data_IF_721859327004
#
_entry.id   IF_721859327004
#
_cell.length_a   1.000
_cell.length_b   1.000
_cell.length_c   1.000
_cell.angle_alpha   90.00
_cell.angle_beta   90.00
_cell.angle_gamma   90.00
#
_symmetry.space_group_name_H-M   'P 1'
#
loop_
_entity.id
_entity.type
_entity.pdbx_description
1 polymer ?
#
# COMPACT_ATOMS: atom_id res chain seq x y z
N UNK A 1 31.91 -25.35 -72.80
CA UNK A 1 31.03 -26.62 -72.48
C UNK A 1 29.53 -26.69 -74.01
N UNK A 2 29.67 -27.41 -74.95
CA UNK A 2 28.73 -26.90 -75.96
C UNK A 2 27.63 -27.29 -75.52
N UNK A 3 26.74 -26.73 -75.13
CA UNK A 3 25.53 -27.00 -75.06
C UNK A 3 24.40 -27.10 -75.98
N UNK A 4 24.70 -27.48 -77.26
CA UNK A 4 24.49 -27.86 -79.05
C UNK A 4 23.80 -28.69 -78.79
N UNK A 5 22.01 -28.55 -79.06
CA UNK A 5 21.01 -29.75 -79.04
C UNK A 5 21.72 -30.45 -80.48
N UNK A 6 22.24 -32.21 -80.11
CA UNK A 6 22.83 -33.13 -81.07
C UNK A 6 21.64 -33.51 -82.00
N UNK A 7 20.95 -33.68 -81.28
CA UNK A 7 19.42 -34.75 -82.25
C UNK A 7 17.92 -34.85 -81.37
N UNK A 8 17.07 -35.08 -82.06
CA UNK A 8 15.68 -35.12 -81.64
C UNK A 8 15.54 -36.50 -81.57
N UNK A 9 15.78 -37.83 -80.95
CA UNK A 9 16.09 -39.08 -80.19
C UNK A 9 14.20 -39.38 -81.03
N UNK A 10 13.09 -39.01 -80.21
CA UNK A 10 11.98 -39.21 -80.52
C UNK A 10 10.85 -38.29 -80.53
N UNK A 11 10.00 -38.26 -81.28
CA UNK A 11 8.87 -37.14 -80.98
C UNK A 11 7.30 -38.42 -80.78
N UNK A 12 6.81 -38.34 -79.67
CA UNK A 12 5.54 -39.07 -79.92
C UNK A 12 4.12 -38.48 -79.21
N UNK A 13 2.92 -38.63 -80.02
CA UNK A 13 1.46 -38.14 -79.41
C UNK A 13 1.61 -36.61 -79.64
N UNK A 14 2.36 -35.83 -80.26
CA UNK A 14 2.52 -34.15 -80.05
C UNK A 14 1.65 -34.02 -82.07
N UNK A 15 0.85 -33.63 -81.80
CA UNK A 15 0.33 -32.98 -83.26
C UNK A 15 0.53 -33.79 -84.04
N UNK A 16 1.46 -33.92 -85.47
CA UNK A 16 1.59 -34.34 -86.21
C UNK A 16 2.52 -35.59 -86.11
N UNK A 17 3.64 -35.74 -85.36
CA UNK A 17 4.58 -36.56 -84.86
C UNK A 17 3.42 -38.01 -83.80
N UNK A 18 2.92 -39.13 -85.02
CA UNK A 18 2.83 -40.34 -83.74
C UNK A 18 3.50 -41.02 -83.42
N UNK A 19 4.68 -41.43 -83.80
CA UNK A 19 5.55 -41.92 -83.75
C UNK A 19 7.45 -41.58 -84.74
N UNK A 20 7.26 -40.33 -84.32
CA UNK A 20 9.04 -40.00 -84.73
C UNK A 20 9.88 -40.73 -84.49
N UNK A 21 11.03 -41.38 -84.81
CA UNK A 21 12.09 -42.05 -84.80
C UNK A 21 13.03 -41.33 -85.73
N UNK A 22 14.30 -40.78 -85.36
CA UNK A 22 15.46 -39.67 -85.67
C UNK A 22 16.64 -40.49 -86.46
N UNK A 23 16.81 -41.53 -85.69
CA UNK A 23 17.70 -42.66 -86.20
C UNK A 23 17.53 -43.26 -87.84
N UNK A 24 16.13 -43.89 -87.93
CA UNK A 24 15.44 -44.27 -88.97
C UNK A 24 15.06 -43.31 -90.17
N UNK A 25 14.83 -42.08 -89.84
CA UNK A 25 14.15 -40.39 -90.65
C UNK A 25 15.31 -39.56 -91.41
N UNK A 26 16.18 -39.47 -90.64
CA UNK A 26 17.46 -38.27 -90.70
C UNK A 26 18.75 -39.29 -90.68
N UNK A 27 18.62 -39.39 -92.43
CA UNK A 27 20.04 -39.88 -92.95
C UNK A 27 20.59 -38.87 -93.92
N UNK A 28 22.08 -38.78 -93.66
CA UNK A 28 22.92 -38.44 -94.46
C UNK A 28 22.83 -39.13 -95.90
N UNK A 29 24.01 -38.44 -96.52
CA UNK A 29 23.93 -38.58 -98.10
C UNK A 29 24.75 -40.34 -98.21
N UNK A 30 25.50 -40.84 -96.86
CA UNK A 30 25.80 -41.86 -96.58
C UNK A 30 25.28 -42.95 -95.68
N UNK A 31 24.09 -42.53 -95.51
CA UNK A 31 23.56 -43.50 -94.57
C UNK A 31 23.36 -43.51 -93.08
N UNK A 32 23.99 -42.70 -93.02
CA UNK A 32 24.18 -42.47 -91.72
C UNK A 32 23.26 -41.42 -91.21
N UNK A 33 23.10 -41.46 -90.00
CA UNK A 33 22.19 -40.75 -88.93
C UNK A 33 22.84 -38.89 -88.83
N UNK A 34 22.09 -38.61 -89.58
CA UNK A 34 22.72 -36.99 -89.54
C UNK A 34 22.69 -36.35 -88.15
N UNK A 35 23.16 -35.53 -87.30
CA UNK A 35 23.06 -34.62 -86.70
C UNK A 35 22.78 -33.28 -86.67
N UNK A 36 22.10 -32.65 -85.74
CA UNK A 36 22.25 -31.09 -86.06
C UNK A 36 23.75 -30.73 -85.79
N UNK A 37 24.04 -29.19 -86.58
CA UNK A 37 25.07 -28.74 -86.84
C UNK A 37 24.63 -27.22 -85.83
N UNK A 38 25.47 -26.23 -86.05
CA UNK A 38 25.74 -25.22 -85.51
C UNK A 38 24.58 -24.10 -86.36
N UNK A 39 24.22 -24.37 -87.46
CA UNK A 39 23.26 -23.67 -88.23
C UNK A 39 22.45 -24.60 -88.80
N UNK A 40 21.13 -24.97 -88.50
CA UNK A 40 20.39 -26.01 -89.17
C UNK A 40 19.34 -25.25 -89.97
N UNK A 41 18.59 -25.29 -90.93
CA UNK A 41 17.72 -24.80 -91.96
C UNK A 41 16.45 -26.09 -91.99
N UNK A 42 15.67 -25.96 -91.60
CA UNK A 42 14.27 -26.82 -91.40
C UNK A 42 12.84 -26.56 -91.97
N UNK A 43 12.99 -26.65 -93.50
CA UNK A 43 11.76 -26.39 -94.27
C UNK A 43 10.81 -27.56 -94.56
N UNK A 44 9.96 -27.28 -95.13
CA UNK A 44 8.95 -28.00 -95.46
C UNK A 44 7.54 -27.48 -96.17
N UNK A 45 6.33 -28.34 -96.42
CA UNK A 45 4.94 -27.82 -96.55
C UNK A 45 4.23 -27.46 -95.59
N UNK A 46 3.58 -26.39 -95.41
CA UNK A 46 2.07 -26.27 -94.65
C UNK A 46 1.99 -27.50 -93.84
N UNK A 47 2.01 -27.36 -92.51
CA UNK A 47 1.44 -29.21 -91.79
C UNK A 47 2.39 -30.19 -91.73
N UNK A 48 3.98 -29.49 -91.89
CA UNK A 48 4.93 -30.98 -92.01
C UNK A 48 5.46 -30.66 -90.58
N UNK A 49 4.79 -30.05 -89.71
CA UNK A 49 5.31 -29.91 -88.19
C UNK A 49 6.28 -28.97 -87.77
N UNK A 50 6.37 -28.16 -88.72
CA UNK A 50 7.30 -26.80 -88.01
C UNK A 50 7.04 -26.27 -87.17
N UNK A 51 5.98 -25.70 -86.81
CA UNK A 51 5.51 -25.20 -85.86
C UNK A 51 4.97 -25.84 -84.48
N UNK A 52 5.22 -27.09 -84.48
CA UNK A 52 5.37 -28.14 -84.09
C UNK A 52 6.75 -28.32 -83.29
N UNK A 53 7.70 -28.18 -83.52
CA UNK A 53 8.73 -28.49 -83.39
C UNK A 53 9.21 -26.96 -82.76
N UNK A 54 9.22 -25.91 -83.17
CA UNK A 54 9.03 -24.58 -82.18
C UNK A 54 8.78 -24.88 -81.17
N UNK A 55 7.75 -25.12 -80.49
CA UNK A 55 6.95 -25.36 -79.59
C UNK A 55 7.33 -26.41 -78.61
N UNK A 56 8.13 -27.33 -78.96
CA UNK A 56 8.91 -28.30 -78.37
C UNK A 56 10.34 -27.68 -77.54
N UNK A 57 11.05 -26.65 -78.88
CA UNK A 57 12.07 -26.06 -78.33
C UNK A 57 11.44 -25.21 -77.00
N UNK A 58 10.38 -24.74 -77.28
CA UNK A 58 9.60 -23.66 -76.38
C UNK A 58 9.92 -24.19 -75.24
N UNK A 59 9.25 -25.59 -75.31
CA UNK A 59 8.54 -26.05 -73.63
C UNK A 59 10.40 -26.19 -72.97
N UNK A 60 11.55 -26.41 -73.44
CA UNK A 60 12.58 -26.60 -73.24
C UNK A 60 12.94 -25.13 -72.37
N UNK A 61 12.61 -23.53 -72.99
CA UNK A 61 12.68 -22.29 -72.61
C UNK A 61 11.96 -22.13 -71.34
N UNK A 62 10.42 -22.44 -71.79
CA UNK A 62 9.63 -21.91 -70.54
C UNK A 62 9.33 -23.11 -69.40
N UNK A 63 9.77 -23.82 -69.37
CA UNK A 63 9.80 -25.21 -68.72
C UNK A 63 8.24 -25.97 -68.46
N UNK A 64 7.28 -25.57 -69.50
CA UNK A 64 6.13 -25.79 -69.49
C UNK A 64 5.57 -26.21 -71.00
N UNK A 65 4.80 -27.45 -72.00
CA UNK A 65 4.42 -27.73 -72.63
C UNK A 65 2.72 -27.79 -72.37
N UNK A 66 1.87 -27.39 -73.91
CA UNK A 66 0.83 -26.97 -73.77
C UNK A 66 -0.46 -28.19 -73.28
N UNK A 67 -1.02 -27.86 -72.51
CA UNK A 67 -2.09 -29.33 -72.06
C UNK A 67 -2.90 -29.69 -73.09
N UNK A 68 -2.96 -28.78 -74.48
CA UNK A 68 -4.10 -29.49 -75.44
C UNK A 68 -3.43 -30.79 -76.03
N UNK A 69 -2.07 -31.23 -75.82
CA UNK A 69 -1.73 -32.56 -76.20
C UNK A 69 -1.91 -34.30 -75.47
N UNK A 70 -2.28 -34.61 -76.20
CA UNK A 70 -2.86 -36.10 -74.89
C UNK A 70 -1.37 -36.72 -74.71
N UNK A 71 -1.02 -37.45 -73.76
CA UNK A 71 -0.02 -37.67 -73.70
C UNK A 71 1.58 -37.14 -74.45
N UNK A 72 1.89 -36.23 -74.37
CA UNK A 72 3.25 -35.86 -74.96
C UNK A 72 4.48 -36.91 -74.76
N UNK A 73 5.01 -37.44 -75.59
CA UNK A 73 6.47 -37.38 -75.19
C UNK A 73 7.35 -37.25 -76.27
N UNK A 74 8.58 -36.61 -75.81
CA UNK A 74 9.68 -36.25 -76.75
C UNK A 74 11.03 -36.61 -76.06
N UNK A 75 11.97 -36.82 -76.68
CA UNK A 75 13.55 -37.22 -76.32
C UNK A 75 14.70 -36.18 -76.96
N UNK A 76 15.45 -35.44 -75.94
CA UNK A 76 16.09 -34.47 -77.32
C UNK A 76 17.24 -34.67 -76.64
N UNK A 77 18.40 -35.24 -76.82
CA UNK A 77 20.10 -35.17 -76.76
C UNK A 77 20.80 -33.94 -77.11
N UNK A 78 21.35 -33.84 -76.53
CA UNK A 78 23.04 -32.45 -76.28
C UNK A 78 23.90 -33.14 -76.51
N UNK A 79 25.03 -32.62 -76.76
CA UNK A 79 26.35 -32.99 -77.02
C UNK A 79 27.07 -33.44 -75.65
N UNK A 80 27.10 -32.72 -74.79
CA UNK A 80 27.35 -32.70 -73.53
C UNK A 80 27.01 -33.99 -72.91
N UNK A 81 25.82 -35.26 -73.16
CA UNK A 81 25.64 -36.01 -72.91
C UNK A 81 24.18 -35.74 -72.22
N UNK A 82 23.96 -34.63 -71.99
CA UNK A 82 22.84 -34.36 -71.13
C UNK A 82 21.22 -34.74 -71.97
N UNK A 83 20.17 -34.84 -71.72
CA UNK A 83 18.83 -35.14 -72.96
C UNK A 83 17.78 -34.07 -72.35
N UNK A 84 16.99 -33.98 -72.57
CA UNK A 84 15.32 -33.50 -71.79
C UNK A 84 14.56 -34.36 -72.41
N UNK A 85 13.38 -34.50 -71.21
CA UNK A 85 11.93 -35.01 -71.92
C UNK A 85 11.08 -34.16 -71.62
N UNK A 86 9.89 -34.48 -71.32
CA UNK A 86 8.44 -33.96 -71.16
C UNK A 86 8.58 -33.52 -69.45
N UNK A 87 9.21 -34.61 -68.81
CA UNK A 87 9.29 -34.41 -67.54
C UNK A 87 10.48 -33.69 -66.89
N UNK A 88 11.63 -33.62 -67.78
CA UNK A 88 12.73 -32.77 -67.16
C UNK A 88 12.78 -31.43 -68.42
N UNK A 89 11.83 -30.64 -68.58
CA UNK A 89 11.49 -29.63 -69.37
C UNK A 89 12.82 -28.16 -68.60
N UNK A 90 12.95 -28.44 -67.10
CA UNK A 90 13.85 -27.53 -66.50
C UNK A 90 14.94 -28.31 -66.15
N UNK A 91 15.42 -29.13 -66.05
CA UNK A 91 16.80 -29.82 -65.36
C UNK A 91 17.70 -30.18 -66.33
N UNK A 92 17.68 -29.67 -67.78
CA UNK A 92 18.42 -30.62 -68.90
C UNK A 92 19.92 -29.21 -68.34
N UNK A 93 20.09 -28.07 -67.96
CA UNK A 93 21.00 -27.08 -67.63
C UNK A 93 21.51 -26.80 -68.88
N UNK A 94 20.99 -26.50 -69.89
CA UNK A 94 21.38 -25.38 -71.03
C UNK A 94 20.04 -24.44 -71.28
N UNK A 95 20.79 -23.27 -71.56
CA UNK A 95 20.25 -22.20 -71.89
C UNK A 95 19.48 -22.03 -73.67
N UNK A 96 18.54 -22.33 -73.57
CA UNK A 96 17.38 -22.26 -74.72
C UNK A 96 16.38 -20.91 -74.81
N UNK A 97 16.63 -20.47 -75.72
CA UNK A 97 15.71 -19.43 -76.18
C UNK A 97 15.01 -19.58 -77.94
N UNK A 98 13.87 -19.02 -78.03
CA UNK A 98 13.13 -19.43 -78.98
C UNK A 98 11.96 -18.19 -79.24
N UNK A 99 12.86 -17.75 -80.23
CA UNK A 99 11.45 -16.57 -81.47
C UNK A 99 10.52 -17.60 -81.87
N UNK A 100 9.30 -17.71 -81.50
CA UNK A 100 7.97 -18.15 -82.39
C UNK A 100 7.17 -17.34 -82.34
N UNK A 101 5.89 -17.57 -82.91
CA UNK A 101 4.51 -17.11 -83.02
C UNK A 101 4.30 -16.83 -81.43
N UNK A 102 4.17 -17.75 -80.35
CA UNK A 102 3.80 -17.86 -79.57
C UNK A 102 4.16 -16.63 -78.41
N UNK A 103 5.87 -16.85 -78.73
CA UNK A 103 6.73 -15.70 -77.96
C UNK A 103 6.06 -14.30 -78.45
N UNK A 104 5.73 -14.01 -79.93
CA UNK A 104 5.06 -12.46 -79.97
C UNK A 104 3.92 -12.48 -79.25
N UNK A 105 3.00 -13.48 -79.28
CA UNK A 105 1.60 -13.02 -78.19
C UNK A 105 1.80 -12.56 -77.30
N UNK A 106 2.68 -13.57 -75.99
CA UNK A 106 2.96 -13.44 -74.94
C UNK A 106 3.39 -12.65 -74.38
N UNK A 107 4.54 -11.68 -75.16
CA UNK A 107 5.56 -10.31 -74.75
C UNK A 107 5.41 -9.25 -75.56
N UNK A 108 4.60 -9.17 -76.89
CA UNK A 108 4.45 -8.21 -77.91
C UNK A 108 2.99 -8.14 -78.08
N UNK A 109 1.80 -7.97 -76.87
CA UNK A 109 0.55 -7.84 -77.16
C UNK A 109 0.18 -6.63 -77.67
N UNK A 110 1.48 -5.35 -77.80
CA UNK A 110 0.85 -3.94 -78.51
C UNK A 110 0.66 -4.09 -79.91
N UNK A 111 1.50 -5.55 -80.32
CA UNK A 111 1.08 -5.52 -82.46
C UNK A 111 -0.14 -6.45 -82.81
N UNK A 112 -0.97 -7.02 -81.38
CA UNK A 112 -1.37 -7.89 -81.65
C UNK A 112 -2.70 -6.82 -81.44
N UNK A 113 -3.26 -5.85 -80.56
CA UNK A 113 -4.22 -4.98 -79.94
C UNK A 113 -4.30 -3.33 -80.04
N UNK A 114 -4.89 -3.26 -81.02
CA UNK A 114 -4.65 -1.40 -81.62
C UNK A 114 -5.47 -0.35 -80.51
N UNK A 115 -5.97 -1.02 -79.84
CA UNK A 115 -6.69 -0.01 -78.45
C UNK A 115 -5.94 0.21 -77.13
N UNK A 116 -4.79 -0.17 -76.81
CA UNK A 116 -3.90 -0.13 -75.34
C UNK A 116 -2.55 0.90 -75.77
N UNK A 117 -3.23 2.37 -75.28
CA UNK A 117 -1.44 2.97 -75.42
C UNK A 117 -0.30 2.46 -74.87
N UNK A 118 0.51 2.69 -75.99
CA UNK A 118 1.94 2.45 -75.97
C UNK A 118 2.57 3.11 -74.79
N UNK A 119 3.16 1.69 -74.04
CA UNK A 119 3.52 2.12 -72.58
C UNK A 119 5.16 1.72 -73.12
N UNK A 120 6.44 3.04 -73.00
CA UNK A 120 7.87 2.63 -73.58
C UNK A 120 8.22 1.21 -73.42
N UNK A 121 9.00 1.10 -74.22
CA UNK A 121 9.85 -0.06 -74.83
C UNK A 121 11.02 -0.63 -73.32
N UNK A 122 10.89 -0.07 -72.62
CA UNK A 122 12.15 -0.25 -71.01
C UNK A 122 11.47 -0.87 -69.68
N UNK A 123 10.58 -1.42 -69.54
CA UNK A 123 9.80 -1.82 -68.79
C UNK A 123 8.64 -3.54 -69.23
N UNK A 124 9.30 -4.78 -69.75
CA UNK A 124 8.66 -6.28 -69.67
C UNK A 124 9.23 -6.96 -69.23
N UNK A 125 8.32 -7.17 -67.82
CA UNK A 125 8.51 -8.88 -67.15
C UNK A 125 6.99 -8.91 -66.40
N UNK A 126 6.62 -10.03 -66.39
CA UNK A 126 5.60 -10.53 -65.52
C UNK A 126 5.49 -9.84 -64.41
N UNK A 127 6.37 -9.93 -63.90
CA UNK A 127 6.25 -9.35 -62.04
C UNK A 127 6.14 -8.16 -61.97
N UNK A 128 6.11 -7.32 -62.92
CA UNK A 128 5.81 -6.43 -62.95
C UNK A 128 4.62 -5.45 -62.66
N UNK A 129 4.03 -6.12 -63.62
CA UNK A 129 2.21 -6.23 -63.58
C UNK A 129 1.44 -6.45 -62.07
N UNK A 130 2.24 -7.58 -61.66
CA UNK A 130 1.52 -7.85 -60.30
C UNK A 130 2.18 -7.27 -59.25
N UNK A 131 2.99 -6.36 -59.08
CA UNK A 131 3.65 -5.88 -58.46
C UNK A 131 3.05 -4.57 -58.36
N UNK A 132 2.69 -3.61 -59.43
CA UNK A 132 1.90 -2.62 -60.05
C UNK A 132 0.29 -2.63 -58.99
N UNK A 133 -0.17 -3.84 -59.40
CA UNK A 133 -1.75 -4.41 -58.67
C UNK A 133 -1.04 -4.20 -57.49
N UNK A 134 -0.44 -5.03 -56.80
CA UNK A 134 -0.13 -4.85 -55.05
C UNK A 134 -0.19 -3.69 -54.79
N UNK A 135 0.85 -2.72 -55.55
CA UNK A 135 0.90 -1.20 -55.04
C UNK A 135 -0.57 -0.58 -55.11
N UNK A 136 -1.26 -0.73 -56.21
CA UNK A 136 -2.42 0.24 -56.30
C UNK A 136 -3.57 -0.40 -55.12
N UNK A 137 -3.52 -1.45 -54.52
CA UNK A 137 -4.21 -1.87 -53.46
C UNK A 137 -3.85 -1.68 -52.11
N UNK A 138 -2.60 -2.12 -51.99
CA UNK A 138 -2.10 -1.11 -50.72
C UNK A 138 -2.13 0.75 -50.41
N UNK A 139 -2.17 0.84 -51.45
CA UNK A 139 -2.35 2.75 -51.81
C UNK A 139 -4.15 2.93 -51.38
N UNK A 140 -4.70 1.89 -51.95
CA UNK A 140 -6.38 1.84 -51.19
C UNK A 140 -6.65 1.44 -49.96
N UNK A 141 -5.98 0.72 -49.43
CA UNK A 141 -5.79 0.42 -47.90
C UNK A 141 -5.36 1.35 -47.35
N UNK A 142 -4.52 2.25 -46.93
CA UNK A 142 -3.45 2.98 -46.61
C UNK A 142 -4.85 4.21 -46.86
N UNK A 143 -5.27 4.41 -47.85
CA UNK A 143 -5.87 5.96 -47.85
C UNK A 143 -5.20 7.00 -48.13
N UNK A 144 -6.08 7.97 -47.62
CA UNK A 144 -5.45 9.79 -47.71
C UNK A 144 -5.80 10.31 -46.40
N UNK A 145 -5.17 10.91 -46.17
CA UNK A 145 -5.44 11.77 -45.10
C UNK A 145 -5.87 13.04 -45.01
N UNK A 146 -5.62 13.51 -46.99
CA UNK A 146 -6.91 14.70 -46.53
C UNK A 146 -8.60 14.41 -46.83
N UNK A 147 -8.61 13.15 -47.22
CA UNK A 147 -10.14 12.88 -47.31
C UNK A 147 -10.67 11.35 -46.09
N UNK A 148 -9.76 11.60 -45.02
CA UNK A 148 -9.60 10.45 -44.09
C UNK A 148 -10.40 9.48 -44.49
N UNK A 149 -9.22 9.20 -45.45
CA UNK A 149 -9.87 7.73 -45.85
C UNK A 149 -9.47 7.03 -45.41
N UNK A 150 -9.28 5.17 -45.66
CA UNK A 150 -8.57 4.26 -45.25
C UNK A 150 -8.02 3.95 -43.73
N UNK A 151 -7.03 3.05 -43.75
CA UNK A 151 -6.34 3.10 -42.42
C UNK A 151 -5.39 4.12 -41.70
N UNK A 152 -4.98 5.61 -42.64
CA UNK A 152 -4.84 6.69 -42.26
C UNK A 152 -5.92 7.81 -41.78
N UNK A 153 -7.31 7.90 -42.22
CA UNK A 153 -8.41 8.47 -41.68
C UNK A 153 -8.81 7.85 -40.44
N UNK A 154 -8.72 6.41 -40.39
CA UNK A 154 -9.13 5.69 -38.95
C UNK A 154 -7.80 6.30 -37.54
N UNK A 155 -6.70 6.35 -38.08
CA UNK A 155 -5.90 6.68 -37.22
C UNK A 155 -6.20 8.07 -36.88
N UNK A 156 -6.21 8.70 -37.60
CA UNK A 156 -6.55 10.41 -37.41
C UNK A 156 -7.95 10.20 -36.51
N UNK A 157 -9.14 10.11 -36.88
CA UNK A 157 -10.01 9.59 -35.86
C UNK A 157 -9.91 9.07 -34.67
N UNK A 158 -8.79 7.97 -34.18
CA UNK A 158 -9.02 7.76 -33.41
C UNK A 158 -7.83 8.70 -32.25
N UNK A 159 -7.13 9.09 -33.26
CA UNK A 159 -5.73 10.10 -32.08
C UNK A 159 -6.77 10.94 -31.71
N UNK A 160 -7.78 11.27 -32.52
CA UNK A 160 -8.23 12.87 -31.97
C UNK A 160 -9.08 12.55 -30.93
N UNK A 161 -10.33 11.32 -31.12
CA UNK A 161 -11.05 11.01 -30.00
C UNK A 161 -9.76 10.82 -28.59
N UNK A 162 -8.69 10.01 -28.53
CA UNK A 162 -7.86 9.84 -27.87
C UNK A 162 -7.42 11.46 -26.86
N UNK A 163 -7.10 12.06 -28.20
CA UNK A 163 -6.72 13.35 -27.15
C UNK A 163 -8.05 14.00 -26.45
N UNK A 164 -8.80 14.25 -27.18
CA UNK A 164 -10.03 14.41 -26.35
C UNK A 164 -10.35 13.95 -25.32
N UNK A 165 -10.65 12.77 -25.47
CA UNK A 165 -11.09 11.79 -24.14
C UNK A 165 -9.70 12.12 -22.76
N UNK A 166 -8.39 12.03 -23.37
CA UNK A 166 -7.06 12.60 -22.77
C UNK A 166 -7.69 13.74 -22.02
N UNK A 167 -7.63 15.31 -22.81
CA UNK A 167 -7.92 16.54 -21.90
C UNK A 167 -9.48 16.48 -20.83
N UNK A 168 -10.33 15.51 -21.46
CA UNK A 168 -11.43 15.78 -20.56
C UNK A 168 -10.99 14.61 -19.35
N UNK A 169 -10.01 13.72 -19.56
CA UNK A 169 -9.60 13.08 -18.31
C UNK A 169 -8.68 14.12 -17.10
N UNK A 170 -7.76 14.21 -18.10
CA UNK A 170 -6.93 15.36 -17.17
C UNK A 170 -7.56 16.70 -16.70
N UNK A 171 -8.44 17.34 -17.21
CA UNK A 171 -9.22 18.11 -16.89
C UNK A 171 -10.34 17.95 -15.42
N UNK A 172 -10.81 16.75 -15.87
CA UNK A 172 -11.25 15.82 -14.01
C UNK A 172 -10.01 15.67 -13.41
N UNK A 173 -9.06 14.97 -13.50
CA UNK A 173 -8.34 14.75 -12.71
C UNK A 173 -7.55 16.04 -11.99
N UNK A 174 -7.20 17.39 -12.36
CA UNK A 174 -7.15 18.43 -11.99
C UNK A 174 -7.98 19.27 -11.19
N UNK A 175 -9.55 18.74 -12.05
CA UNK A 175 -10.33 19.29 -10.77
C UNK A 175 -10.47 18.51 -9.50
N UNK A 176 -10.25 17.48 -9.50
CA UNK A 176 -10.00 16.62 -8.09
C UNK A 176 -8.86 16.74 -7.19
N UNK A 177 -7.90 17.14 -8.12
CA UNK A 177 -6.78 17.19 -7.18
C UNK A 177 -7.05 18.77 -7.01
N UNK A 178 -7.54 19.39 -7.24
CA UNK A 178 -7.68 20.93 -6.45
C UNK A 178 -8.67 20.43 -5.52
N UNK A 179 -9.67 20.02 -5.43
CA UNK A 179 -10.81 19.31 -4.08
C UNK A 179 -9.81 19.11 -3.45
N UNK A 180 -8.95 17.89 -3.82
CA UNK A 180 -8.45 17.07 -2.11
C UNK A 180 -7.46 18.51 -1.54
N UNK A 181 -6.82 19.02 -2.44
CA UNK A 181 -5.73 20.36 -2.27
C UNK A 181 -6.23 20.93 -1.22
N UNK A 182 -7.30 21.92 -1.61
CA UNK A 182 -8.66 22.56 -0.97
C UNK A 182 -9.05 22.30 0.08
N UNK A 183 -9.57 20.70 0.03
CA UNK A 183 -9.68 20.10 1.21
C UNK A 183 -8.79 19.59 2.92
N UNK A 184 -7.98 19.43 2.29
CA UNK A 184 -6.13 18.98 2.78
C UNK A 184 -5.93 20.55 3.80
N UNK A 185 -5.96 21.46 2.60
CA UNK A 185 -4.97 22.92 3.37
C UNK A 185 -5.62 24.02 2.92
N UNK A 186 -6.76 24.40 2.41
CA UNK A 186 -7.39 25.47 2.03
C UNK A 186 -7.19 26.26 3.66
N UNK A 187 -7.24 28.05 3.75
CA UNK A 187 -7.18 28.63 4.43
C UNK A 187 -8.71 28.87 5.21
N UNK A 188 -8.71 28.56 6.19
CA UNK A 188 -9.65 28.40 6.95
C UNK A 188 -10.89 27.48 7.20
N UNK A 189 -10.93 26.60 6.16
CA UNK A 189 -11.79 25.36 6.25
C UNK A 189 -11.04 24.05 5.64
N UNK A 190 -9.87 24.01 5.62
CA UNK A 190 -8.78 22.78 5.33
C UNK A 190 -8.52 22.12 6.35
N UNK A 191 -8.68 20.75 6.89
CA UNK A 191 -8.20 19.96 7.74
C UNK A 191 -6.96 20.33 8.40
N UNK A 192 -5.91 20.84 7.99
CA UNK A 192 -4.50 21.35 8.13
C UNK A 192 -5.43 22.67 9.55
N UNK A 193 -5.91 23.32 8.83
CA UNK A 193 -6.39 24.89 9.77
C UNK A 193 -7.51 24.25 10.73
N UNK A 194 -7.94 23.07 10.88
CA UNK A 194 -9.06 22.85 12.04
C UNK A 194 -8.51 22.31 13.40
N UNK A 195 -8.26 23.22 14.09
CA UNK A 195 -7.91 23.22 15.48
C UNK A 195 -7.60 22.19 16.46
N UNK A 196 -9.29 21.48 16.19
CA UNK A 196 -9.45 19.91 16.54
C UNK A 196 -8.95 18.90 16.07
N UNK A 197 -8.16 18.63 14.64
CA UNK A 197 -7.50 17.68 14.02
C UNK A 197 -5.73 17.72 14.48
N UNK A 198 -5.18 18.51 14.94
CA UNK A 198 -3.68 19.08 15.26
C UNK A 198 -2.97 18.86 13.94
N UNK A 199 -2.91 18.46 13.09
CA UNK A 199 -1.89 18.17 11.88
C UNK A 199 -1.53 19.53 11.42
N UNK A 200 -0.95 20.43 11.61
CA UNK A 200 -0.51 21.16 11.09
C UNK A 200 0.59 21.09 9.61
N UNK A 201 0.88 19.88 9.51
CA UNK A 201 1.45 19.37 8.52
C UNK A 201 0.58 18.59 7.54
N UNK A 202 -0.52 18.71 7.68
CA UNK A 202 -1.72 18.28 6.58
C UNK A 202 -1.39 18.51 5.45
N UNK A 203 -1.59 17.41 4.15
CA UNK A 203 -0.92 17.67 3.27
C UNK A 203 -1.62 16.28 2.17
N UNK A 204 -1.77 16.81 0.35
CA UNK A 204 -2.40 15.99 -0.03
C UNK A 204 -2.24 14.57 -0.34
N UNK A 205 -0.70 14.30 0.49
CA UNK A 205 -0.65 12.72 0.66
C UNK A 205 -1.48 12.00 1.38
N UNK A 206 -1.43 12.66 2.72
CA UNK A 206 -2.38 11.99 3.80
C UNK A 206 -3.54 12.20 3.51
N UNK A 207 -4.46 13.40 2.53
CA UNK A 207 -5.76 12.81 2.88
C UNK A 207 -6.20 12.05 1.64
N UNK A 208 -5.14 11.28 0.38
CA UNK A 208 -5.33 10.28 -0.21
C UNK A 208 -5.18 8.83 0.51
N UNK A 209 -4.08 9.34 1.48
CA UNK A 209 -4.12 7.86 2.40
C UNK A 209 -5.31 7.61 3.26
N UNK A 210 -5.77 8.98 4.08
CA UNK A 210 -7.37 8.84 4.95
C UNK A 210 -8.33 8.32 3.95
N UNK A 211 -8.35 8.88 2.51
CA UNK A 211 -9.66 7.97 1.72
C UNK A 211 -9.39 6.97 1.11
N UNK A 212 -7.99 6.16 1.60
CA UNK A 212 -7.85 5.02 0.63
C UNK A 212 -8.28 3.84 2.32
N UNK A 213 -8.16 4.63 3.30
CA UNK A 213 -8.27 4.15 4.78
C UNK A 213 -9.77 3.85 4.21
N UNK A 214 -10.66 5.17 4.49
CA UNK A 214 -12.14 5.08 4.70
C UNK A 214 -12.84 4.05 3.85
N UNK A 215 -12.59 4.06 2.85
CA UNK A 215 -12.96 3.41 1.53
C UNK A 215 -12.93 1.72 1.94
N UNK A 216 -12.25 1.44 2.43
CA UNK A 216 -12.32 -0.09 2.89
C UNK A 216 -12.99 -0.65 3.56
N UNK A 217 -13.54 -1.50 3.32
CA UNK A 217 -14.73 -2.41 4.06
C UNK A 217 -14.65 -2.74 5.94
N UNK A 218 -13.16 -2.85 6.09
CA UNK A 218 -13.11 -2.92 7.77
C UNK A 218 -13.31 -1.55 7.79
N UNK A 219 -13.53 -0.81 7.57
CA UNK A 219 -13.40 1.11 7.88
C UNK A 219 -14.75 0.71 9.05
N UNK A 220 -14.72 0.63 10.21
CA UNK A 220 -15.95 1.47 11.18
C UNK A 220 -16.05 2.64 11.21
N UNK A 221 -17.06 3.70 11.02
CA UNK A 221 -17.07 5.05 11.35
C UNK A 221 -17.45 5.22 12.96
N UNK A 222 -16.90 6.26 13.64
CA UNK A 222 -17.35 6.63 14.91
C UNK A 222 -18.66 7.29 14.63
N UNK A 223 -19.61 6.35 15.84
CA UNK A 223 -20.81 6.83 15.90
C UNK A 223 -20.46 8.49 16.25
N UNK A 224 -21.28 9.08 16.23
CA UNK A 224 -21.88 10.33 17.07
C UNK A 224 -21.69 10.94 18.58
N UNK A 225 -21.79 9.67 19.31
CA UNK A 225 -21.70 9.59 20.83
C UNK A 225 -20.09 9.33 21.17
N UNK A 226 -19.66 8.57 20.38
CA UNK A 226 -18.18 8.54 20.28
C UNK A 226 -17.55 9.96 20.04
N UNK A 227 -17.86 10.05 19.30
CA UNK A 227 -17.46 11.84 17.96
C UNK A 227 -17.32 12.76 19.54
N UNK A 228 -18.70 13.29 20.24
CA UNK A 228 -18.71 13.72 21.28
C UNK A 228 -17.56 13.69 22.46
N UNK A 229 -17.83 12.52 22.90
CA UNK A 229 -16.98 12.44 23.89
C UNK A 229 -15.33 12.58 23.80
N UNK A 230 -15.04 12.35 22.46
CA UNK A 230 -13.58 13.13 22.20
C UNK A 230 -13.76 14.65 21.99
N UNK A 231 -14.54 14.99 21.41
CA UNK A 231 -14.54 16.68 21.60
C UNK A 231 -14.27 17.03 23.01
N UNK A 232 -15.06 16.39 24.13
CA UNK A 232 -14.94 16.82 25.43
C UNK A 232 -13.57 16.47 25.71
N UNK A 233 -12.82 16.10 25.47
CA UNK A 233 -11.81 15.42 25.76
C UNK A 233 -10.69 16.78 25.55
N UNK A 234 -10.71 17.47 24.33
CA UNK A 234 -10.31 18.27 23.86
C UNK A 234 -10.40 19.82 24.12
N UNK A 235 -11.48 19.57 25.07
CA UNK A 235 -11.97 20.95 25.62
C UNK A 235 -10.82 21.26 26.27
N UNK A 236 -10.85 22.27 26.70
CA UNK A 236 -9.93 23.56 27.36
C UNK A 236 -11.05 24.01 28.16
N UNK A 237 -11.50 23.15 29.48
CA UNK A 237 -12.58 24.03 30.38
C UNK A 237 -11.69 24.68 31.76
N UNK A 238 -11.41 25.76 31.89
CA UNK A 238 -10.90 26.62 33.35
C UNK A 238 -11.66 25.73 34.29
N UNK A 239 -11.08 24.96 34.49
CA UNK A 239 -11.55 23.98 35.84
C UNK A 239 -11.75 25.32 37.29
N UNK A 240 -12.88 25.17 37.70
CA UNK A 240 -12.75 26.27 39.30
C UNK A 240 -11.56 25.97 39.99
N UNK A 241 -10.98 27.58 40.53
CA UNK A 241 -9.86 27.38 40.99
C UNK A 241 -10.14 26.67 42.63
N UNK A 242 -8.45 25.94 43.07
CA UNK A 242 -8.75 25.45 43.73
C UNK A 242 -9.02 26.58 45.29
N UNK A 243 -9.56 26.14 45.96
CA UNK A 243 -10.07 27.34 46.98
C UNK A 243 -8.83 27.36 47.67
N UNK A 244 -8.06 28.57 48.19
CA UNK A 244 -7.00 28.83 48.82
C UNK A 244 -7.09 27.95 50.18
N UNK A 245 -6.07 27.65 50.80
CA UNK A 245 -5.25 26.68 51.64
C UNK A 245 -6.06 26.95 53.09
N UNK A 246 -7.19 25.97 53.31
CA UNK A 246 -7.52 25.88 54.20
C UNK A 246 -7.02 25.92 55.70
N UNK A 247 -6.75 27.43 56.04
CA UNK A 247 -5.94 27.61 57.11
C UNK A 247 -6.61 27.11 58.25
N UNK A 248 -5.71 26.14 59.18
CA UNK A 248 -6.42 25.58 60.06
C UNK A 248 -4.83 25.89 61.61
N UNK A 249 -5.69 25.96 62.68
CA UNK A 249 -5.46 26.45 63.79
C UNK A 249 -4.96 25.45 64.85
N UNK A 250 -3.36 24.84 64.73
CA UNK A 250 -3.44 23.90 65.51
C UNK A 250 -3.29 24.32 67.42
N UNK A 251 -3.85 23.84 67.97
CA UNK A 251 -3.77 23.87 69.88
C UNK A 251 -2.78 23.47 70.54
N UNK A 252 -1.99 23.21 69.86
CA UNK A 252 -0.34 22.70 70.01
C UNK A 252 0.62 23.15 70.68
N UNK A 253 0.40 24.70 70.44
CA UNK A 253 1.61 25.64 71.05
C UNK A 253 0.68 26.26 72.59
N UNK A 254 0.15 26.31 72.58
CA UNK A 254 -0.84 25.86 73.98
C UNK A 254 -1.07 25.17 74.49
N UNK A 255 -1.04 24.24 74.64
CA UNK A 255 -1.14 22.90 74.95
C UNK A 255 -0.18 22.02 75.59
N UNK A 256 1.20 22.68 74.92
CA UNK A 256 2.85 22.26 75.54
C UNK A 256 2.80 23.40 76.35
N UNK A 257 2.67 24.87 76.12
CA UNK A 257 2.81 25.98 77.13
C UNK A 257 1.72 25.16 78.42
N UNK A 258 0.72 24.62 78.53
CA UNK A 258 -0.20 24.24 79.71
C UNK A 258 0.98 23.00 80.48
N UNK A 259 1.00 22.19 79.57
CA UNK A 259 1.61 20.84 80.00
C UNK A 259 2.77 20.97 80.58
N UNK A 260 4.01 22.07 79.74
CA UNK A 260 5.00 22.45 80.77
C UNK A 260 4.86 22.77 82.18
N UNK A 261 4.17 24.16 82.50
CA UNK A 261 3.23 24.48 83.61
C UNK A 261 3.07 23.67 84.92
N UNK A 262 1.88 22.50 84.08
CA UNK A 262 1.03 21.87 84.84
C UNK A 262 2.66 20.84 86.17
N UNK A 263 3.15 20.26 85.05
CA UNK A 263 4.69 19.26 84.90
C UNK A 263 5.21 20.08 85.89
N UNK A 264 6.04 21.27 85.84
CA UNK A 264 7.09 21.86 86.54
C UNK A 264 6.59 22.43 87.94
N UNK A 265 4.83 22.22 88.44
CA UNK A 265 4.18 22.54 89.15
C UNK A 265 4.90 21.78 90.41
N UNK A 266 6.09 22.24 91.63
CA UNK A 266 6.10 21.96 92.69
C UNK A 266 5.13 21.57 93.76
N UNK A 267 4.66 21.06 94.04
CA UNK A 267 3.82 20.31 95.09
C UNK A 267 4.48 20.61 96.47
N UNK A 268 4.05 21.58 97.69
CA UNK A 268 4.77 21.13 99.30
C UNK A 268 3.66 20.41 99.49
N UNK A 269 3.35 19.14 100.19
CA UNK A 269 3.07 18.64 100.82
C UNK A 269 2.99 19.09 102.66
N UNK A 270 2.25 19.08 103.23
CA UNK A 270 2.69 19.86 104.25
C UNK A 270 3.10 18.80 105.63
N UNK A 271 2.75 17.55 105.51
CA UNK A 271 3.28 16.68 105.88
C UNK A 271 3.34 15.13 105.15
N UNK A 272 4.38 15.09 104.46
CA UNK A 272 4.69 14.26 103.28
C UNK A 272 4.24 12.16 104.09
N UNK A 273 3.71 11.40 103.92
CA UNK A 273 3.78 9.97 104.27
C UNK A 273 4.96 9.28 103.17
N UNK A 274 6.18 9.38 104.02
CA UNK A 274 7.75 8.97 103.18
C UNK A 274 6.67 7.46 102.35
N UNK A 275 6.81 6.43 102.67
CA UNK A 275 5.76 5.29 101.95
C UNK A 275 5.26 5.07 100.62
N UNK A 276 4.24 6.52 101.20
CA UNK A 276 3.20 6.44 99.71
C UNK A 276 4.09 7.33 98.35
N UNK A 277 5.41 8.37 98.75
CA UNK A 277 5.99 9.04 98.09
C UNK A 277 6.96 8.17 97.00
N UNK A 278 7.53 6.76 98.04
CA UNK A 278 8.11 5.92 97.57
C UNK A 278 7.73 5.06 96.42
N UNK A 279 6.33 4.49 96.88
CA UNK A 279 5.64 3.47 96.12
C UNK A 279 4.43 4.27 95.06
N UNK A 280 4.49 4.82 94.25
CA UNK A 280 3.29 4.95 94.13
C UNK A 280 1.88 4.28 93.57
N UNK A 281 2.49 3.13 93.36
CA UNK A 281 0.91 2.02 93.13
C UNK A 281 0.50 2.44 94.22
N UNK A 282 0.72 2.38 95.41
CA UNK A 282 0.63 2.08 96.56
C UNK A 282 -0.20 3.41 96.74
N UNK A 283 0.69 4.61 96.55
CA UNK A 283 -0.17 6.00 96.63
C UNK A 283 -1.44 5.74 96.16
N UNK A 284 -1.69 5.52 94.72
CA UNK A 284 -2.77 5.58 93.94
C UNK A 284 -4.13 4.45 94.73
N UNK A 285 -3.40 3.72 95.18
CA UNK A 285 -4.34 2.42 95.84
C UNK A 285 -5.17 2.99 97.36
N UNK A 286 -4.28 3.98 97.86
CA UNK A 286 -4.76 4.50 99.30
C UNK A 286 -5.96 5.65 98.74
N UNK A 287 -4.67 6.59 97.64
CA UNK A 287 -6.00 7.82 96.86
C UNK A 287 -7.31 7.25 96.70
N UNK A 288 -7.22 6.02 95.80
CA UNK A 288 -8.51 5.11 95.25
C UNK A 288 -9.68 4.57 96.74
N UNK A 289 -8.52 4.50 97.77
CA UNK A 289 -9.15 3.92 98.61
C UNK A 289 -9.82 5.00 99.45
N UNK A 290 -9.61 6.24 99.34
CA UNK A 290 -10.58 7.39 100.04
C UNK A 290 -11.71 7.71 99.56
N UNK A 291 -12.14 7.42 98.22
CA UNK A 291 -12.87 7.80 97.40
C UNK A 291 -14.53 6.64 97.92
N UNK A 292 -13.93 5.82 98.26
CA UNK A 292 -14.83 4.33 98.44
C UNK A 292 -14.99 4.36 99.86
N UNK A 293 -14.33 5.48 100.92
CA UNK A 293 -14.34 5.20 102.51
C UNK A 293 -14.97 6.62 103.04
N UNK A 294 -14.51 7.66 102.68
CA UNK A 294 -14.34 8.93 103.30
C UNK A 294 -15.89 9.29 103.26
N UNK A 295 -16.17 9.37 104.38
CA UNK A 295 -17.98 9.77 104.31
C UNK A 295 -19.37 8.91 103.96
N UNK A 296 -18.50 7.40 103.67
CA UNK A 296 -19.28 6.41 103.08
C UNK A 296 -19.37 4.88 103.95
N UNK A 297 -18.64 5.06 104.61
CA UNK A 297 -17.78 3.85 105.93
C UNK A 297 -17.11 4.13 107.01
N UNK A 298 -17.65 3.42 108.50
CA UNK A 298 -17.13 3.68 109.29
C UNK A 298 -15.51 2.81 109.48
N UNK A 299 -15.72 1.52 108.92
CA UNK A 299 -14.91 0.50 109.14
C UNK A 299 -14.70 -0.03 107.64
N UNK A 300 -12.91 -0.25 107.46
CA UNK A 300 -12.13 -0.70 106.23
C UNK A 300 -12.72 -1.57 105.65
N UNK A 301 -13.47 -1.84 103.99
CA UNK A 301 -13.73 -2.74 103.51
C UNK A 301 -13.08 -4.11 103.11
N UNK A 302 -11.57 -3.67 103.16
CA UNK A 302 -10.60 -4.84 102.84
C UNK A 302 -10.65 -5.32 104.44
N UNK A 303 -10.18 -4.95 105.44
CA UNK A 303 -10.21 -5.22 106.61
C UNK A 303 -10.74 -5.41 107.71
N UNK A 304 -11.78 -4.87 108.07
CA UNK A 304 -12.86 -4.60 108.67
C UNK A 304 -12.70 -3.50 109.89
N UNK A 305 -11.02 -3.10 109.84
CA UNK A 305 -10.78 -2.27 110.49
C UNK A 305 -11.34 -0.94 111.26
N UNK A 306 -11.42 -0.29 112.45
CA UNK A 306 -11.86 1.04 112.56
C UNK A 306 -11.20 1.81 111.69
N UNK A 307 -11.97 2.90 111.05
CA UNK A 307 -11.21 4.36 110.57
C UNK A 307 -11.29 5.47 110.72
N UNK A 308 -10.37 5.58 111.90
CA UNK A 308 -10.83 6.89 112.79
C UNK A 308 -10.33 8.31 112.59
N UNK A 309 -11.28 9.31 112.59
CA UNK A 309 -10.79 10.31 111.89
C UNK A 309 -9.28 11.13 111.91
N UNK A 310 -8.82 10.88 113.03
CA UNK A 310 -6.43 10.30 112.96
C UNK A 310 -6.40 10.28 111.68
N UNK A 311 -6.88 9.03 111.06
CA UNK A 311 -6.51 8.47 109.93
C UNK A 311 -7.02 9.54 108.71
N UNK A 312 -8.14 9.95 108.71
CA UNK A 312 -8.23 10.98 107.76
C UNK A 312 -7.44 12.25 107.13
N UNK A 313 -7.18 13.24 108.83
CA UNK A 313 -6.67 14.11 109.23
C UNK A 313 -5.08 13.90 108.18
N UNK A 314 -4.36 13.10 108.84
CA UNK A 314 -2.96 12.30 108.23
C UNK A 314 -3.10 12.18 106.54
N UNK A 315 -4.00 11.77 106.22
CA UNK A 315 -4.30 11.49 104.58
C UNK A 315 -4.67 12.87 103.85
N UNK A 316 -5.52 13.87 104.77
CA UNK A 316 -5.41 15.22 104.08
C UNK A 316 -4.21 15.96 104.42
N UNK A 317 -3.28 16.04 104.65
CA UNK A 317 -2.06 16.36 104.64
C UNK A 317 -1.48 15.81 103.87
N UNK A 318 -1.45 14.27 103.76
CA UNK A 318 -0.91 14.02 102.53
C UNK A 318 -1.17 14.51 101.29
N UNK A 319 -2.33 14.53 100.77
CA UNK A 319 -3.08 14.93 99.99
C UNK A 319 -3.87 15.97 100.02
N UNK A 320 -3.13 16.98 100.31
CA UNK A 320 -3.88 18.57 100.20
C UNK A 320 -3.98 18.85 98.93
N UNK A 321 -5.01 20.04 98.83
CA UNK A 321 -6.09 20.49 98.05
C UNK A 321 -5.23 20.82 96.85
N UNK A 322 -3.95 21.15 97.07
CA UNK A 322 -2.64 21.66 95.78
C UNK A 322 -2.49 20.39 94.85
N UNK A 323 -2.76 19.08 95.67
CA UNK A 323 -2.11 18.31 95.12
C UNK A 323 -3.34 17.28 94.39
N UNK A 324 -4.27 17.73 94.72
CA UNK A 324 -6.18 17.23 93.76
C UNK A 324 -6.60 18.41 92.75
N UNK A 325 -6.36 19.70 93.04
CA UNK A 325 -6.18 20.73 92.19
C UNK A 325 -5.38 20.13 90.63
N UNK A 326 -4.00 20.27 91.08
CA UNK A 326 -3.33 19.47 89.81
C UNK A 326 -3.47 18.60 89.55
N UNK A 327 -4.21 17.56 89.91
CA UNK A 327 -4.34 16.32 89.73
C UNK A 327 -5.75 16.36 88.46
N UNK A 328 -6.61 17.38 89.03
CA UNK A 328 -7.52 17.74 87.79
C UNK A 328 -6.96 18.38 86.63
N UNK A 329 -6.01 19.25 86.67
CA UNK A 329 -5.75 20.04 85.94
C UNK A 329 -5.17 19.27 84.66
N UNK A 330 -3.92 17.96 85.60
CA UNK A 330 -3.60 17.20 84.66
C UNK A 330 -4.59 16.21 83.65
N UNK A 331 -5.81 15.98 84.26
CA UNK A 331 -7.06 15.58 83.51
C UNK A 331 -7.77 15.92 82.65
N UNK A 332 -7.88 17.27 82.58
CA UNK A 332 -8.29 18.18 81.50
C UNK A 332 -7.57 18.55 80.39
N UNK A 333 -6.40 18.34 80.69
CA UNK A 333 -5.28 18.53 79.72
C UNK A 333 -4.67 17.50 79.04
N UNK A 334 -5.41 16.07 79.60
CA UNK A 334 -5.26 14.36 78.53
C UNK A 334 -6.48 14.78 77.78
N UNK A 335 -8.04 15.36 78.21
CA UNK A 335 -8.73 15.37 77.56
C UNK A 335 -8.38 16.84 76.40
N UNK A 336 -7.83 17.25 76.43
CA UNK A 336 -7.85 18.43 75.99
C UNK A 336 -6.96 18.07 74.53
N UNK A 337 -5.70 17.28 75.18
CA UNK A 337 -5.31 16.87 74.06
C UNK A 337 -5.49 15.10 73.17
N UNK A 338 -6.59 14.66 73.72
CA UNK A 338 -6.92 13.64 73.10
C UNK A 338 -8.58 14.02 71.88
N UNK A 339 -8.87 15.40 72.89
CA UNK A 339 -10.20 16.21 71.57
C UNK A 339 -9.05 16.51 70.23
N UNK A 340 -8.07 17.38 70.47
CA UNK A 340 -7.06 17.92 69.22
C UNK A 340 -6.42 17.04 68.66
N UNK A 341 -6.36 15.31 68.86
CA UNK A 341 -5.79 14.18 68.31
C UNK A 341 -7.31 13.87 67.53
N UNK A 342 -8.17 13.93 67.97
CA UNK A 342 -9.34 13.72 67.27
C UNK A 342 -9.65 14.68 65.79
N UNK A 343 -9.71 15.59 66.58
CA UNK A 343 -9.91 16.49 65.29
C UNK A 343 -9.02 16.76 64.04
N UNK A 344 -7.79 16.27 64.29
CA UNK A 344 -6.58 16.55 63.14
C UNK A 344 -6.96 15.73 62.06
N UNK A 345 -7.50 14.19 61.82
CA UNK A 345 -8.06 13.46 60.77
C UNK A 345 -9.11 14.32 60.30
N UNK A 346 -9.71 14.83 60.94
CA UNK A 346 -11.31 15.44 60.54
C UNK A 346 -10.60 16.97 59.62
N UNK A 347 -9.80 17.51 59.83
CA UNK A 347 -9.48 18.46 58.86
C UNK A 347 -8.58 18.21 57.87
N UNK A 348 -8.67 16.72 57.67
CA UNK A 348 -7.90 16.25 56.24
C UNK A 348 -9.24 16.29 55.46
N UNK A 349 -10.32 15.44 56.12
CA UNK A 349 -11.27 14.81 54.89
C UNK A 349 -11.66 16.44 53.94
N UNK A 350 -11.63 17.23 53.98
CA UNK A 350 -11.80 18.24 52.75
C UNK A 350 -10.81 18.65 51.70
N UNK A 351 -9.49 17.78 51.86
CA UNK A 351 -8.56 18.10 50.86
C UNK A 351 -8.69 16.99 50.12
N UNK A 352 -9.47 17.39 48.66
CA UNK A 352 -10.07 16.21 47.68
C UNK A 352 -9.12 15.32 47.38
N UNK A 353 -9.48 14.25 46.86
CA UNK A 353 -8.96 12.91 46.30
C UNK A 353 -8.34 13.08 44.67
N UNK A 354 -8.35 14.45 44.78
CA UNK A 354 -7.60 15.37 42.74
C UNK A 354 -6.11 15.72 43.10
N UNK A 355 -6.03 15.98 44.67
CA UNK A 355 -4.38 15.93 45.08
C UNK A 355 -3.56 14.91 45.79
N UNK A 356 -3.99 13.96 45.34
CA UNK A 356 -3.20 12.43 46.55
C UNK A 356 -1.37 13.19 46.76
N UNK A 357 -0.98 13.51 46.26
CA UNK A 357 0.53 13.89 46.47
C UNK A 357 1.02 15.02 47.69
N UNK A 358 -0.27 16.45 47.51
CA UNK A 358 -0.03 17.22 48.31
C UNK A 358 -0.56 17.13 49.45
N UNK A 359 -1.54 16.16 49.57
CA UNK A 359 -2.64 15.41 50.66
C UNK A 359 -1.96 14.54 51.59
N UNK A 360 -1.47 13.93 50.74
CA UNK A 360 -0.06 12.72 51.95
C UNK A 360 0.93 13.70 52.30
N UNK A 361 2.02 14.73 51.98
CA UNK A 361 2.91 15.16 52.09
C UNK A 361 2.14 16.11 53.71
N UNK A 362 0.80 16.94 53.06
CA UNK A 362 0.40 18.31 54.13
C UNK A 362 -0.24 16.87 55.37
N UNK A 363 -0.62 15.50 55.36
CA UNK A 363 -1.14 14.44 56.47
C UNK A 363 0.20 14.26 57.24
N UNK A 364 1.44 13.78 56.61
CA UNK A 364 2.87 13.32 56.84
C UNK A 364 3.46 14.40 57.09
N UNK A 365 3.54 15.67 57.09
CA UNK A 365 3.99 16.51 57.79
C UNK A 365 3.36 17.10 59.06
N UNK A 366 2.19 17.10 59.29
CA UNK A 366 0.74 17.52 60.28
C UNK A 366 1.51 16.66 61.75
N UNK A 367 1.21 15.18 61.10
CA UNK A 367 1.51 14.17 61.45
C UNK A 367 2.68 13.52 62.39
N UNK A 368 4.08 13.99 61.53
CA UNK A 368 5.01 14.18 62.45
C UNK A 368 5.55 15.56 62.87
N UNK A 369 4.53 16.40 62.64
CA UNK A 369 4.80 17.64 63.35
C UNK A 369 4.50 17.23 65.10
N UNK A 370 3.21 16.98 64.90
CA UNK A 370 2.73 16.22 66.32
C UNK A 370 3.02 15.63 66.89
N UNK A 371 3.15 14.55 66.35
CA UNK A 371 4.05 13.25 66.90
C UNK A 371 5.10 13.33 67.54
N UNK A 372 6.09 14.36 66.99
CA UNK A 372 7.66 14.60 67.09
C UNK A 372 7.58 15.78 68.37
N UNK A 373 6.49 16.12 68.52
CA UNK A 373 6.31 17.35 69.72
C UNK A 373 6.09 16.91 70.79
N UNK A 374 4.75 15.68 70.90
CA UNK A 374 4.67 14.75 72.11
C UNK A 374 5.20 14.10 72.55
N UNK A 375 6.17 13.54 71.65
CA UNK A 375 7.62 13.04 72.26
C UNK A 375 8.45 13.72 72.75
N UNK A 376 8.99 15.24 72.93
CA UNK A 376 9.86 15.88 73.20
C UNK A 376 9.02 16.73 74.97
N UNK A 377 7.93 16.20 75.32
CA UNK A 377 6.80 17.02 76.05
C UNK A 377 7.11 15.65 77.55
N UNK A 378 6.69 14.51 77.09
CA UNK A 378 6.99 12.91 77.73
C UNK A 378 8.46 12.35 77.11
#
# INVERSE_FOLDING_TARGET
>A
MSGEIKKIDSIKNIAVFLDFRWSSSVKDKENNIAEFKKINIIYGRNYSGKTTLSRIYRALETGFISEKYSSPEFHISFEGGSSATQNSLNSHGQLVRVFNEDFVKDNLRFIVDEEQAINSFAILGEDNTKLEKEIEKHEAELGNEEDESGLLGELLRIGGKFKETKKAHDGKFLELEGKLRDKANKAGSGIKHNKSFGDANYNLAKIKTDIATVVKDSYSPLTNEQISKYYDLLREEPKSDIPESLSFNLQYSAIASKAKKLIEKKIQASDPIQELLNDAVLSMWVWNGREHHKGKREKCAFCGSELPQSLWDKLDMHFNQESEELRKELDNLLESIECERSRVPNLLKGISKKSYEVAELVRIAVCKRFYRCINKVF
#
